data_IF_057071724380
#
_entry.id   IF_057071724380
#
_cell.length_a   1.000
_cell.length_b   1.000
_cell.length_c   1.000
_cell.angle_alpha   90.00
_cell.angle_beta   90.00
_cell.angle_gamma   90.00
#
_symmetry.space_group_name_H-M   'P 1'
#
loop_
_entity.id
_entity.type
_entity.pdbx_description
1 polymer ?
#
# COMPACT_ATOMS: atom_id res chain seq x y z
N UNK A 1 12.13 27.49 7.79
CA UNK A 1 11.07 27.39 7.69
C UNK A 1 11.29 27.40 5.97
N UNK A 2 11.01 26.06 5.47
CA UNK A 2 10.77 26.11 4.13
C UNK A 2 9.33 26.10 3.62
N UNK A 3 9.64 27.48 2.68
CA UNK A 3 7.74 27.95 1.71
C UNK A 3 8.06 25.99 0.67
N UNK A 4 6.77 26.12 1.22
CA UNK A 4 6.29 24.90 -0.02
C UNK A 4 5.38 25.63 -0.84
N UNK A 5 6.17 26.32 -1.50
CA UNK A 5 5.22 27.15 -2.90
C UNK A 5 4.30 25.94 -3.73
N UNK A 6 3.00 26.44 -3.75
CA UNK A 6 1.85 25.17 -4.04
C UNK A 6 2.11 25.22 -5.74
N UNK A 7 2.90 24.08 -5.71
CA UNK A 7 2.48 23.12 -7.08
C UNK A 7 1.24 23.54 -8.33
N UNK A 8 1.52 24.09 -8.84
CA UNK A 8 -0.17 24.14 -10.00
C UNK A 8 0.23 22.25 -10.22
N UNK A 9 -0.77 22.17 -10.15
CA UNK A 9 -1.08 20.55 -10.88
C UNK A 9 -0.66 20.32 -12.33
N UNK A 10 0.81 19.81 -12.17
CA UNK A 10 1.40 19.80 -13.74
C UNK A 10 0.29 19.20 -14.29
N UNK A 11 -0.40 19.21 -15.65
CA UNK A 11 -0.99 18.94 -16.43
C UNK A 11 -0.15 17.94 -17.32
N UNK A 12 -0.40 16.67 -16.67
CA UNK A 12 0.84 15.44 -17.13
C UNK A 12 -0.64 14.96 -18.73
N UNK A 13 -0.15 15.39 -20.06
CA UNK A 13 -0.80 15.27 -20.72
C UNK A 13 -1.55 13.74 -21.01
N UNK A 14 -2.82 13.88 -21.39
CA UNK A 14 -2.63 12.59 -21.14
C UNK A 14 -2.31 11.85 -22.06
N UNK A 15 -2.31 10.11 -21.23
CA UNK A 15 -0.94 9.60 -22.48
C UNK A 15 -1.87 9.15 -23.55
N UNK A 16 -1.01 8.87 -24.91
CA UNK A 16 -1.41 8.42 -26.13
C UNK A 16 -2.48 7.57 -26.02
N UNK A 17 -3.38 7.17 -26.35
CA UNK A 17 -4.27 5.85 -26.86
C UNK A 17 -3.00 4.37 -27.28
N UNK A 18 -2.11 4.58 -28.26
CA UNK A 18 -1.67 3.43 -28.49
C UNK A 18 -0.44 3.40 -27.22
N UNK A 19 0.01 3.95 -26.23
CA UNK A 19 0.50 3.90 -25.24
C UNK A 19 0.08 2.89 -24.25
N UNK A 20 -1.66 3.41 -24.18
CA UNK A 20 -2.25 3.01 -22.89
C UNK A 20 -2.71 1.64 -23.35
N UNK A 21 -2.90 1.30 -24.55
CA UNK A 21 -3.46 0.17 -25.08
C UNK A 21 -2.09 -0.88 -24.90
N UNK A 22 -0.95 -0.43 -24.96
CA UNK A 22 0.18 -1.40 -25.03
C UNK A 22 0.49 -1.56 -23.29
N UNK A 23 0.14 -0.72 -22.70
CA UNK A 23 0.60 -1.11 -21.13
C UNK A 23 -0.46 -1.88 -20.93
N UNK A 24 -1.67 -1.89 -20.87
CA UNK A 24 -2.20 -2.71 -20.88
C UNK A 24 -2.21 -3.91 -21.61
N UNK A 25 -1.17 -4.21 -22.50
CA UNK A 25 -0.87 -5.92 -22.61
C UNK A 25 -0.06 -5.96 -21.87
N UNK A 26 1.42 -5.18 -21.86
CA UNK A 26 3.13 -5.80 -21.13
C UNK A 26 2.79 -5.66 -19.93
N UNK A 27 1.62 -4.85 -18.37
CA UNK A 27 1.98 -5.30 -17.47
C UNK A 27 1.13 -6.64 -17.15
N UNK A 28 -0.03 -7.37 -17.18
CA UNK A 28 -0.20 -8.63 -17.22
C UNK A 28 0.89 -9.86 -17.53
N UNK A 29 1.37 -9.13 -18.97
CA UNK A 29 2.55 -10.21 -19.67
C UNK A 29 3.42 -10.42 -18.77
N UNK A 30 3.92 -9.31 -17.76
CA UNK A 30 5.27 -9.61 -16.90
C UNK A 30 4.31 -10.57 -15.81
N UNK A 31 3.51 -10.07 -15.50
CA UNK A 31 3.06 -10.59 -14.37
C UNK A 31 2.81 -12.11 -14.47
N UNK A 32 2.08 -12.70 -15.58
CA UNK A 32 1.98 -14.10 -16.36
C UNK A 32 3.74 -14.93 -15.98
N UNK A 33 4.36 -14.19 -16.36
CA UNK A 33 5.92 -14.50 -16.56
C UNK A 33 6.29 -14.46 -14.97
N UNK A 34 6.39 -13.46 -13.82
CA UNK A 34 6.67 -13.60 -12.88
C UNK A 34 6.04 -15.13 -11.99
N UNK A 35 4.78 -15.27 -12.32
CA UNK A 35 3.92 -16.29 -11.66
C UNK A 35 4.56 -17.58 -12.43
N UNK A 36 4.74 -17.48 -13.22
CA UNK A 36 5.50 -18.95 -14.05
C UNK A 36 6.95 -19.18 -13.49
N UNK A 37 7.73 -17.88 -13.32
CA UNK A 37 8.67 -18.41 -12.76
C UNK A 37 8.98 -18.70 -11.36
N UNK A 38 8.25 -18.06 -10.44
CA UNK A 38 8.17 -19.00 -8.80
C UNK A 38 7.48 -19.82 -9.22
N UNK A 39 6.72 -20.72 -10.06
CA UNK A 39 5.95 -22.56 -9.97
C UNK A 39 7.60 -23.02 -10.34
N UNK A 40 8.26 -22.56 -11.61
CA UNK A 40 9.06 -23.28 -12.16
C UNK A 40 10.43 -23.41 -10.84
N UNK A 41 10.20 -22.35 -10.07
CA UNK A 41 11.54 -22.23 -9.02
C UNK A 41 10.97 -23.47 -7.91
N UNK A 42 9.46 -22.99 -7.73
CA UNK A 42 9.12 -24.10 -6.51
C UNK A 42 9.49 -25.64 -7.27
N UNK A 43 8.71 -25.94 -8.54
CA UNK A 43 9.02 -27.40 -9.02
C UNK A 43 10.68 -27.46 -8.94
N UNK A 44 11.85 -26.91 -9.37
CA UNK A 44 12.99 -27.66 -9.05
C UNK A 44 13.18 -27.17 -7.98
N UNK A 45 12.66 -26.88 -7.18
CA UNK A 45 12.79 -26.96 -5.23
C UNK A 45 12.70 -28.56 -4.92
N UNK A 46 11.54 -29.09 -5.40
CA UNK A 46 11.02 -30.71 -4.96
C UNK A 46 11.82 -31.59 -5.80
N UNK A 47 11.87 -31.04 -6.98
CA UNK A 47 13.15 -32.01 -8.02
C UNK A 47 14.34 -32.48 -7.43
N UNK A 48 14.67 -33.65 -7.00
CA UNK A 48 16.43 -33.85 -6.62
C UNK A 48 16.89 -34.18 -8.51
N UNK A 49 16.35 -34.04 -9.37
CA UNK A 49 16.64 -34.18 -11.13
C UNK A 49 17.45 -32.98 -11.42
N UNK A 50 17.95 -32.64 -12.42
CA UNK A 50 18.51 -31.63 -12.94
C UNK A 50 17.46 -30.62 -13.78
N UNK A 51 17.41 -29.92 -13.66
CA UNK A 51 15.75 -28.93 -14.23
C UNK A 51 16.16 -29.19 -16.00
N UNK A 52 15.22 -29.80 -16.33
CA UNK A 52 15.11 -29.87 -18.30
C UNK A 52 14.90 -28.60 -19.23
N UNK A 53 15.46 -29.40 -20.33
CA UNK A 53 15.88 -28.20 -21.26
C UNK A 53 14.92 -26.90 -20.96
N UNK A 54 13.55 -27.44 -21.18
CA UNK A 54 12.63 -26.19 -21.54
C UNK A 54 12.77 -25.82 -20.38
N UNK A 55 13.07 -26.29 -19.29
CA UNK A 55 12.97 -25.09 -17.91
C UNK A 55 13.83 -24.34 -17.78
N UNK A 56 15.25 -24.32 -18.31
CA UNK A 56 16.12 -23.55 -18.74
C UNK A 56 16.16 -22.40 -19.72
N UNK A 57 15.50 -22.96 -20.77
CA UNK A 57 15.17 -22.18 -21.46
C UNK A 57 13.80 -21.07 -21.32
N UNK A 58 12.96 -21.59 -20.69
CA UNK A 58 12.01 -20.77 -19.70
C UNK A 58 12.40 -19.58 -18.88
N UNK A 59 13.38 -20.24 -17.94
CA UNK A 59 13.54 -19.26 -16.99
C UNK A 59 15.06 -18.24 -18.01
N UNK A 60 15.77 -19.01 -18.90
CA UNK A 60 16.70 -18.00 -19.02
C UNK A 60 15.84 -16.74 -20.67
N UNK A 61 15.00 -16.70 -21.07
CA UNK A 61 14.28 -15.95 -21.55
C UNK A 61 13.12 -15.45 -20.91
N UNK A 62 12.74 -15.58 -19.84
CA UNK A 62 11.78 -14.43 -18.86
C UNK A 62 12.86 -13.32 -17.85
N UNK A 63 14.40 -14.34 -17.54
CA UNK A 63 15.34 -13.49 -17.07
C UNK A 63 15.85 -12.41 -18.09
N UNK A 64 16.35 -12.70 -19.28
CA UNK A 64 16.45 -11.53 -20.73
C UNK A 64 15.32 -10.87 -20.97
N UNK A 65 14.20 -11.18 -20.88
CA UNK A 65 12.83 -9.76 -20.47
C UNK A 65 12.66 -9.01 -19.55
N UNK A 66 12.93 -9.39 -18.12
CA UNK A 66 13.21 -8.59 -17.00
C UNK A 66 14.54 -7.79 -16.64
N UNK A 67 15.56 -8.67 -17.45
CA UNK A 67 16.72 -7.82 -17.19
C UNK A 67 16.22 -6.66 -18.27
N UNK A 68 16.04 -6.71 -19.40
CA UNK A 68 15.31 -5.46 -20.66
C UNK A 68 14.51 -4.98 -20.00
N UNK A 69 13.74 -4.90 -19.36
CA UNK A 69 12.51 -4.28 -18.35
C UNK A 69 13.24 -3.34 -17.65
N UNK A 70 14.38 -3.41 -16.76
CA UNK A 70 14.58 -3.04 -15.81
C UNK A 70 15.96 -1.94 -16.57
N UNK A 71 16.78 -2.55 -17.02
CA UNK A 71 17.64 -1.42 -18.31
C UNK A 71 16.91 -0.47 -19.01
N UNK A 72 16.19 -0.47 -19.39
CA UNK A 72 15.00 0.23 -20.08
C UNK A 72 14.98 1.41 -18.97
N UNK A 73 13.80 0.95 -17.55
CA UNK A 73 13.99 1.86 -16.75
C UNK A 73 14.91 2.57 -15.73
N UNK A 74 15.99 1.92 -15.70
CA UNK A 74 17.28 2.79 -15.34
C UNK A 74 17.93 3.70 -16.52
N UNK A 75 17.74 3.65 -17.72
CA UNK A 75 17.65 4.69 -18.75
C UNK A 75 17.03 5.98 -18.62
N UNK A 76 15.50 5.36 -18.25
CA UNK A 76 14.36 6.20 -18.70
C UNK A 76 14.37 6.97 -17.39
N UNK A 77 14.92 6.60 -16.27
CA UNK A 77 14.82 7.17 -15.26
C UNK A 77 15.08 8.68 -14.51
N UNK A 78 15.95 9.35 -15.69
CA UNK A 78 16.21 10.34 -15.46
C UNK A 78 15.56 11.31 -16.21
N UNK A 79 14.61 10.94 -16.59
CA UNK A 79 13.25 12.11 -17.37
C UNK A 79 12.36 12.37 -16.20
N UNK A 80 12.11 11.66 -15.26
CA UNK A 80 11.77 12.17 -13.84
C UNK A 80 12.72 13.23 -12.98
N UNK A 81 12.03 14.60 -12.82
CA UNK A 81 12.55 15.64 -12.33
C UNK A 81 12.94 15.28 -10.94
N UNK A 82 12.55 14.29 -10.15
CA UNK A 82 12.92 13.88 -8.64
C UNK A 82 14.88 13.20 -9.30
N UNK A 83 15.36 12.78 -10.25
CA UNK A 83 16.52 12.37 -10.83
C UNK A 83 17.59 12.83 -11.59
N UNK A 84 16.87 14.37 -12.08
CA UNK A 84 17.62 15.34 -13.30
C UNK A 84 18.64 15.94 -12.86
N UNK A 85 18.98 15.72 -11.59
CA UNK A 85 20.01 16.58 -11.00
C UNK A 85 21.46 16.24 -11.54
N UNK A 86 21.58 15.30 -11.63
CA UNK A 86 23.16 13.98 -11.84
C UNK A 86 22.71 12.94 -12.76
N UNK A 87 22.88 13.05 -13.90
CA UNK A 87 22.56 11.78 -14.57
C UNK A 87 23.07 10.33 -14.43
N UNK A 88 24.38 10.44 -13.67
CA UNK A 88 25.38 9.01 -12.83
C UNK A 88 24.50 9.04 -10.85
N UNK A 89 24.41 10.00 -10.52
CA UNK A 89 23.85 10.10 -9.26
C UNK A 89 22.56 10.13 -9.34
N UNK A 90 21.79 10.68 -10.06
CA UNK A 90 20.43 9.97 -9.86
C UNK A 90 19.55 8.53 -10.44
N UNK A 91 20.67 7.96 -11.35
CA UNK A 91 20.25 6.62 -11.59
C UNK A 91 20.96 6.01 -10.59
N UNK A 92 21.99 5.78 -9.77
CA UNK A 92 22.04 5.59 -8.59
C UNK A 92 21.16 5.20 -6.94
N UNK A 93 20.49 6.61 -6.77
CA UNK A 93 19.49 7.17 -6.09
C UNK A 93 18.26 6.36 -6.32
N UNK A 94 18.14 6.42 -7.57
CA UNK A 94 17.24 5.16 -8.21
C UNK A 94 17.22 4.02 -7.77
N UNK A 95 18.48 3.57 -8.08
CA UNK A 95 18.84 1.85 -8.08
C UNK A 95 18.39 1.63 -6.35
N UNK A 96 18.91 2.44 -5.63
CA UNK A 96 18.47 2.20 -3.80
C UNK A 96 17.42 2.67 -3.78
N UNK A 97 16.09 2.63 -4.36
CA UNK A 97 14.73 2.46 -3.83
C UNK A 97 14.87 1.36 -3.87
N UNK A 98 13.79 0.59 -2.83
CA UNK A 98 13.32 -0.50 -2.57
C UNK A 98 12.73 -1.21 -3.31
N UNK A 99 11.43 -1.03 -3.78
CA UNK A 99 11.50 -1.80 -5.16
C UNK A 99 12.23 -1.91 -6.27
N UNK A 100 12.92 -0.96 -6.53
CA UNK A 100 14.38 -1.29 -7.93
C UNK A 100 15.32 -2.10 -7.41
N UNK A 101 15.25 -2.26 -5.82
CA UNK A 101 16.36 -2.86 -5.00
C UNK A 101 15.46 -4.22 -5.07
N UNK A 102 14.54 -4.67 -5.19
CA UNK A 102 13.97 -5.74 -4.92
C UNK A 102 14.05 -6.63 -6.77
N UNK A 103 13.87 -5.49 -7.41
CA UNK A 103 14.30 -5.77 -8.94
C UNK A 103 15.55 -6.03 -8.83
N UNK A 104 16.54 -5.78 -8.46
CA UNK A 104 17.98 -6.33 -8.63
C UNK A 104 18.36 -7.34 -7.98
N UNK A 105 17.95 -7.44 -6.87
CA UNK A 105 17.95 -8.87 -5.83
C UNK A 105 17.85 -10.11 -6.43
N UNK A 106 15.93 -9.97 -7.23
CA UNK A 106 15.68 -10.70 -7.28
C UNK A 106 16.06 -11.40 -9.29
N UNK A 107 17.27 -10.09 -10.35
CA UNK A 107 18.51 -10.71 -10.85
C UNK A 107 19.25 -11.77 -10.55
N UNK A 108 20.09 -11.15 -9.56
CA UNK A 108 21.22 -11.64 -8.34
C UNK A 108 21.19 -13.21 -9.06
N UNK A 109 20.63 -14.28 -8.59
CA UNK A 109 20.47 -15.90 -8.81
C UNK A 109 20.70 -16.05 -10.44
N UNK A 110 20.12 -15.50 -11.12
CA UNK A 110 20.40 -15.42 -12.35
C UNK A 110 21.65 -15.23 -13.00
N UNK A 111 21.74 -14.04 -12.49
CA UNK A 111 23.50 -13.39 -13.20
C UNK A 111 24.32 -14.45 -12.89
N UNK A 112 23.95 -14.95 -11.51
CA UNK A 112 25.20 -16.19 -10.93
C UNK A 112 25.42 -17.28 -11.40
N UNK A 113 24.03 -17.66 -11.91
CA UNK A 113 24.20 -18.70 -12.51
C UNK A 113 24.98 -19.00 -13.98
N UNK A 114 24.27 -17.94 -14.97
CA UNK A 114 24.97 -17.28 -16.39
C UNK A 114 26.31 -17.46 -15.96
N UNK A 115 26.77 -16.97 -15.27
CA UNK A 115 28.40 -16.51 -15.00
C UNK A 115 29.19 -17.86 -14.53
N UNK A 116 28.33 -18.75 -13.56
CA UNK A 116 28.77 -20.23 -12.99
C UNK A 116 28.80 -21.21 -14.42
N UNK A 117 28.07 -20.82 -15.46
CA UNK A 117 27.84 -21.88 -16.32
C UNK A 117 29.28 -21.69 -17.05
N UNK A 118 29.75 -20.14 -17.23
CA UNK A 118 30.35 -20.07 -18.35
C UNK A 118 32.28 -20.24 -17.56
N UNK A 119 32.57 -20.39 -16.63
CA UNK A 119 33.68 -20.55 -15.66
C UNK A 119 33.55 -22.43 -15.62
N UNK A 120 33.35 -23.09 -15.66
CA UNK A 120 33.25 -24.11 -15.12
C UNK A 120 32.75 -25.00 -14.56
N UNK A 121 32.99 -23.84 -13.12
CA UNK A 121 33.15 -24.15 -11.76
C UNK A 121 31.53 -24.78 -11.60
N UNK A 122 31.03 -25.83 -11.96
CA UNK A 122 29.96 -26.34 -11.93
C UNK A 122 29.38 -26.96 -10.21
N UNK A 123 30.17 -27.28 -9.24
CA UNK A 123 30.12 -27.68 -8.12
C UNK A 123 29.73 -26.84 -6.94
N UNK A 124 29.64 -25.57 -7.06
CA UNK A 124 29.04 -24.44 -6.07
C UNK A 124 27.37 -24.59 -5.85
N UNK A 125 27.05 -25.32 -5.05
CA UNK A 125 25.36 -25.63 -4.98
C UNK A 125 24.97 -24.72 -3.98
N UNK A 126 24.86 -23.57 -5.02
CA UNK A 126 24.51 -22.06 -4.32
C UNK A 126 22.50 -22.65 -3.75
N UNK A 127 22.37 -23.34 -3.49
CA UNK A 127 21.09 -23.50 -2.71
C UNK A 127 20.39 -22.24 -1.91
N UNK A 128 21.21 -21.58 -1.39
CA UNK A 128 20.90 -20.30 -0.72
C UNK A 128 20.33 -19.07 -1.64
N UNK A 129 21.02 -19.15 -3.01
CA UNK A 129 20.63 -18.27 -4.00
C UNK A 129 19.02 -18.15 -4.21
N UNK A 130 18.83 -19.90 -4.61
CA UNK A 130 17.67 -19.88 -5.07
C UNK A 130 16.18 -19.42 -4.15
N UNK A 131 16.60 -19.37 -2.48
CA UNK A 131 15.74 -18.47 -2.17
C UNK A 131 15.33 -16.96 -2.53
N UNK A 132 16.61 -15.96 -2.98
CA UNK A 132 16.66 -14.88 -3.80
C UNK A 132 15.70 -15.12 -4.99
N UNK A 133 14.90 -15.91 -5.63
CA UNK A 133 14.44 -16.02 -6.81
C UNK A 133 12.97 -15.23 -6.26
N UNK A 134 12.24 -16.84 -5.30
CA UNK A 134 11.01 -16.11 -4.55
C UNK A 134 10.64 -14.56 -4.23
N UNK A 135 12.08 -14.05 -4.09
CA UNK A 135 11.77 -12.10 -3.84
C UNK A 135 10.97 -11.53 -5.26
N UNK A 136 11.72 -12.48 -6.68
CA UNK A 136 10.61 -11.88 -7.99
C UNK A 136 9.17 -11.61 -7.48
N UNK A 137 8.36 -12.57 -6.81
CA UNK A 137 7.00 -12.24 -6.57
C UNK A 137 6.91 -10.93 -5.91
N UNK A 138 7.54 -10.12 -4.97
CA UNK A 138 7.87 -8.66 -4.57
C UNK A 138 6.99 -8.02 -5.82
N UNK A 139 7.56 -8.26 -7.17
CA UNK A 139 7.67 -7.19 -8.16
C UNK A 139 6.19 -7.08 -8.64
N UNK A 140 5.09 -7.90 -7.92
CA UNK A 140 4.13 -7.93 -8.59
C UNK A 140 3.41 -6.48 -7.90
N UNK A 141 3.78 -6.36 -6.74
CA UNK A 141 3.18 -4.69 -5.99
C UNK A 141 3.35 -3.83 -7.52
N UNK A 142 4.28 -3.88 -7.92
CA UNK A 142 4.50 -2.68 -9.02
C UNK A 142 3.71 -3.03 -10.47
N UNK A 143 3.26 -3.97 -11.13
CA UNK A 143 2.38 -4.54 -11.55
C UNK A 143 0.89 -4.14 -11.40
N UNK A 144 0.43 -4.29 -10.35
CA UNK A 144 -1.05 -4.40 -9.79
C UNK A 144 -1.47 -3.26 -8.97
N UNK A 145 -2.19 -2.24 -10.10
CA UNK A 145 -2.57 -1.21 -8.80
C UNK A 145 -3.14 -1.66 -7.09
N UNK A 146 -4.06 -2.57 -7.64
CA UNK A 146 -4.77 -3.12 -6.06
C UNK A 146 -3.57 -2.93 -5.36
N UNK A 147 -2.32 -3.62 -5.03
CA UNK A 147 -1.22 -3.53 -4.38
C UNK A 147 -0.96 -2.74 -4.19
N UNK A 148 -1.04 -1.30 -4.71
CA UNK A 148 -0.54 -0.07 -4.50
C UNK A 148 -1.32 0.33 -3.43
N UNK A 149 -3.00 0.27 -3.66
CA UNK A 149 -4.28 0.64 -2.80
C UNK A 149 -3.69 -0.06 -1.90
N UNK A 150 -3.62 -1.31 -1.27
CA UNK A 150 -3.33 -1.93 -0.12
C UNK A 150 -2.63 -1.19 0.32
N UNK A 151 -1.12 -0.90 0.08
CA UNK A 151 -0.08 -0.19 0.75
C UNK A 151 -0.83 1.16 1.07
N UNK A 152 -1.64 1.68 0.46
CA UNK A 152 -1.92 3.18 1.03
C UNK A 152 -2.34 3.01 1.79
N UNK A 153 -3.62 1.83 1.94
CA UNK A 153 -4.63 1.48 2.85
C UNK A 153 -3.93 0.95 4.31
N UNK A 154 -3.23 0.32 4.20
CA UNK A 154 -2.09 -0.06 5.54
C UNK A 154 -1.57 0.94 6.32
N UNK A 155 -0.82 1.63 4.96
CA UNK A 155 -0.17 3.14 5.87
C UNK A 155 -1.27 4.26 6.35
N UNK A 156 -2.53 4.25 5.94
CA UNK A 156 -3.52 5.04 6.51
C UNK A 156 -3.76 4.66 8.01
N UNK A 157 -4.02 3.40 7.96
CA UNK A 157 -4.63 3.01 9.06
C UNK A 157 -3.09 2.38 9.81
N UNK A 158 -2.51 2.76 9.91
CA UNK A 158 -1.03 1.64 10.52
C UNK A 158 -1.21 1.94 11.92
N UNK A 159 -1.76 2.70 12.65
CA UNK A 159 -1.97 2.83 13.84
C UNK A 159 -3.26 2.23 14.88
N UNK A 160 -4.06 2.36 13.85
CA UNK A 160 -5.48 1.29 14.15
C UNK A 160 -5.09 -0.31 14.05
N UNK A 161 -4.28 -0.57 12.55
CA UNK A 161 -3.24 -1.55 13.36
C UNK A 161 -2.46 -1.79 13.74
N UNK A 162 -1.83 -1.28 14.36
CA UNK A 162 -0.55 -1.59 15.26
C UNK A 162 -1.35 -1.34 17.16
N UNK A 163 -2.39 -0.70 17.40
CA UNK A 163 -3.01 -1.10 18.38
C UNK A 163 -3.75 -2.47 18.37
N UNK A 164 -4.94 -2.94 17.29
CA UNK A 164 -5.63 -4.43 17.32
C UNK A 164 -4.17 -5.34 17.49
N UNK A 165 -3.03 -5.44 16.70
CA UNK A 165 -2.40 -6.30 16.91
C UNK A 165 -1.39 -6.34 18.00
N UNK A 166 -1.36 -5.34 18.88
CA UNK A 166 -0.61 -4.99 20.06
C UNK A 166 -1.46 -5.66 21.24
N UNK A 167 -3.12 -5.19 21.10
CA UNK A 167 -3.62 -6.04 21.94
C UNK A 167 -4.47 -7.11 21.97
N UNK A 168 -4.07 -7.64 20.60
CA UNK A 168 -3.97 -9.51 20.42
C UNK A 168 -2.74 -9.88 21.13
N UNK A 169 -1.47 -9.60 20.91
CA UNK A 169 -0.26 -9.91 21.38
C UNK A 169 -0.42 -9.83 22.79
N UNK A 170 -0.69 -8.94 23.46
CA UNK A 170 -0.65 -8.73 25.22
C UNK A 170 -2.21 -10.39 25.47
N UNK A 171 -3.02 -10.06 24.86
CA UNK A 171 -4.01 -11.72 24.88
C UNK A 171 -3.22 -12.79 24.49
N UNK A 172 -2.99 -12.82 23.71
CA UNK A 172 -1.86 -14.33 23.25
C UNK A 172 -1.30 -14.26 24.92
N UNK A 173 -0.17 -13.60 24.89
CA UNK A 173 1.06 -13.44 26.25
C UNK A 173 -0.06 -14.10 27.74
N UNK A 174 -0.71 -13.24 27.77
CA UNK A 174 -1.49 -13.34 29.18
C UNK A 174 -2.35 -14.69 29.17
N UNK A 175 -3.18 -14.97 27.74
CA UNK A 175 -4.13 -16.35 27.75
C UNK A 175 -2.99 -17.87 28.04
N UNK A 176 -1.15 -17.40 27.15
CA UNK A 176 -0.31 -18.24 27.47
C UNK A 176 0.18 -18.78 28.74
N UNK A 177 -0.09 -17.90 29.68
CA UNK A 177 0.61 -17.87 30.56
C UNK A 177 -0.46 -18.33 31.85
N UNK A 178 -1.95 -17.75 31.44
CA UNK A 178 -2.77 -18.28 32.46
C UNK A 178 -3.44 -19.80 32.40
N UNK A 179 -2.96 -20.51 30.65
CA UNK A 179 -3.16 -21.83 30.74
C UNK A 179 -2.64 -22.31 31.30
N UNK A 180 -0.63 -21.96 30.93
CA UNK A 180 0.47 -22.34 31.42
C UNK A 180 0.17 -23.14 32.55
N UNK A 181 -0.12 -22.37 33.99
CA UNK A 181 -0.57 -22.16 35.42
C UNK A 181 -1.91 -23.53 35.42
N UNK A 182 -2.88 -23.31 34.55
CA UNK A 182 -4.15 -24.40 34.85
C UNK A 182 -3.74 -25.41 34.43
N UNK A 183 -2.50 -25.93 33.47
CA UNK A 183 -2.50 -27.25 33.01
C UNK A 183 -1.39 -27.88 33.06
N UNK A 184 -0.13 -27.02 33.61
CA UNK A 184 1.22 -27.25 33.85
C UNK A 184 0.93 -28.81 34.83
N UNK A 185 0.55 -28.71 36.04
CA UNK A 185 0.43 -29.66 37.09
C UNK A 185 -0.39 -31.15 36.18
N UNK A 186 -1.32 -30.81 35.28
CA UNK A 186 -2.30 -31.99 35.00
C UNK A 186 -1.68 -32.49 33.67
N UNK A 187 -0.45 -31.85 32.82
CA UNK A 187 -0.26 -32.24 31.43
C UNK A 187 0.98 -31.69 31.48
N UNK A 188 2.20 -31.79 32.27
CA UNK A 188 3.14 -31.30 31.96
C UNK A 188 4.36 -31.06 30.61
N UNK A 189 4.08 -32.32 30.59
CA UNK A 189 4.63 -32.54 29.06
C UNK A 189 4.21 -31.86 28.14
N UNK A 190 2.95 -31.53 27.74
CA UNK A 190 2.03 -31.25 26.71
C UNK A 190 2.39 -29.47 27.19
N UNK A 191 1.79 -28.96 28.11
CA UNK A 191 1.99 -27.65 28.81
C UNK A 191 3.76 -27.52 29.63
N UNK A 192 4.78 -27.45 28.44
CA UNK A 192 6.28 -27.71 29.02
C UNK A 192 6.43 -25.99 29.45
N UNK A 193 6.53 -25.69 28.76
CA UNK A 193 6.86 -24.34 29.16
C UNK A 193 5.49 -22.78 28.62
N UNK A 194 5.67 -21.62 28.57
CA UNK A 194 4.89 -20.71 28.80
C UNK A 194 4.45 -20.28 27.46
N UNK A 195 5.73 -20.59 26.25
CA UNK A 195 6.16 -20.86 25.17
C UNK A 195 4.96 -21.52 24.39
N UNK A 196 4.80 -22.76 24.65
CA UNK A 196 3.20 -23.89 24.76
C UNK A 196 2.13 -23.09 24.88
N UNK A 197 2.26 -22.68 25.72
CA UNK A 197 1.13 -22.17 26.24
C UNK A 197 0.49 -20.61 25.49
N UNK A 198 1.72 -19.58 24.74
CA UNK A 198 1.67 -18.32 24.15
C UNK A 198 0.98 -19.32 22.64
N UNK A 199 1.61 -20.67 22.17
CA UNK A 199 1.58 -20.69 20.84
C UNK A 199 -0.21 -21.68 20.80
N UNK A 200 -0.38 -22.05 21.95
CA UNK A 200 -2.14 -22.58 22.02
C UNK A 200 -3.23 -21.54 21.62
N UNK A 201 -2.31 -20.36 22.62
CA UNK A 201 -3.56 -18.79 22.67
C UNK A 201 -3.38 -18.63 21.40
N UNK A 202 -1.98 -18.75 19.89
CA UNK A 202 -2.42 -18.13 18.74
C UNK A 202 -3.13 -18.99 17.99
N UNK A 203 -3.19 -20.38 18.21
CA UNK A 203 -3.72 -21.63 17.25
C UNK A 203 -5.37 -21.17 17.44
N UNK A 204 -5.88 -21.16 19.06
CA UNK A 204 -7.12 -20.66 19.36
C UNK A 204 -7.67 -19.47 18.88
N UNK A 205 -7.27 -18.38 19.00
CA UNK A 205 -7.59 -17.51 18.58
C UNK A 205 -7.50 -17.13 17.00
N UNK A 206 -6.90 -17.37 16.54
CA UNK A 206 -6.83 -17.97 14.78
C UNK A 206 -7.83 -18.89 14.03
N UNK A 207 -8.61 -19.65 15.04
CA UNK A 207 -9.47 -20.74 14.91
C UNK A 207 -8.89 -21.76 13.85
N UNK A 208 -7.23 -22.24 14.35
CA UNK A 208 -5.88 -23.02 13.81
C UNK A 208 -7.03 -24.79 13.98
N UNK A 209 -6.90 -24.05 15.34
CA UNK A 209 -6.84 -25.45 16.57
C UNK A 209 -6.26 -27.27 15.64
N UNK A 210 -4.70 -27.08 15.88
CA UNK A 210 -4.25 -28.02 15.13
C UNK A 210 -4.15 -29.28 16.38
N UNK A 211 -4.41 -29.05 17.44
CA UNK A 211 -4.72 -30.02 18.62
C UNK A 211 -3.81 -30.90 19.08
N UNK A 212 -2.44 -29.77 19.05
CA UNK A 212 -1.33 -31.02 19.20
C UNK A 212 -1.02 -30.43 21.28
N UNK A 213 -1.78 -29.53 21.23
CA UNK A 213 -2.11 -28.96 23.05
C UNK A 213 -3.24 -28.37 23.37
N UNK A 214 -4.12 -29.19 24.05
CA UNK A 214 -5.17 -29.02 24.28
C UNK A 214 -5.39 -29.41 26.15
N UNK A 215 -6.24 -27.71 26.80
CA UNK A 215 -6.44 -28.31 28.27
C UNK A 215 -7.65 -29.45 28.26
N UNK A 216 -7.18 -30.24 29.60
CA UNK A 216 -7.88 -31.35 29.89
C UNK A 216 -8.84 -30.77 31.82
N UNK A 217 -7.90 -29.60 32.13
CA UNK A 217 -8.84 -29.44 33.51
C UNK A 217 -9.86 -28.96 32.98
N UNK A 218 -10.72 -28.91 33.94
CA UNK A 218 -12.13 -28.71 33.86
C UNK A 218 -11.63 -26.37 33.97
N UNK A 219 -10.87 -26.06 35.17
CA UNK A 219 -10.51 -24.31 34.87
C UNK A 219 -9.97 -24.38 33.78
N UNK A 220 -8.89 -25.19 33.26
CA UNK A 220 -8.65 -25.01 31.87
C UNK A 220 -9.20 -24.58 30.67
N UNK A 221 -10.45 -25.75 30.73
CA UNK A 221 -11.69 -25.85 29.68
C UNK A 221 -12.35 -24.82 29.68
N UNK A 222 -12.83 -24.06 30.47
CA UNK A 222 -13.53 -22.88 30.87
C UNK A 222 -12.75 -21.66 30.71
N UNK A 223 -11.64 -21.49 31.02
CA UNK A 223 -10.67 -20.63 30.76
C UNK A 223 -10.58 -20.31 29.04
N UNK A 224 -10.38 -21.78 28.42
CA UNK A 224 -10.52 -21.70 26.80
C UNK A 224 -11.16 -21.38 26.41
N UNK A 225 -12.81 -21.60 26.76
CA UNK A 225 -14.09 -21.88 25.65
C UNK A 225 -14.07 -19.97 25.65
N UNK A 226 -13.75 -19.27 27.04
CA UNK A 226 -14.17 -17.66 26.98
C UNK A 226 -12.66 -16.92 26.06
N UNK A 227 -11.42 -17.85 25.78
CA UNK A 227 -10.55 -17.09 24.92
C UNK A 227 -11.30 -17.48 23.62
N UNK A 228 -11.61 -18.56 23.31
CA UNK A 228 -12.35 -18.80 22.14
C UNK A 228 -12.90 -18.10 21.80
N UNK A 229 -14.02 -17.70 22.62
CA UNK A 229 -15.07 -16.48 22.12
C UNK A 229 -14.63 -15.63 22.05
N UNK A 230 -13.61 -14.72 22.59
CA UNK A 230 -12.92 -13.25 22.54
C UNK A 230 -12.05 -13.37 21.25
N UNK A 231 -11.61 -14.91 20.86
CA UNK A 231 -10.33 -14.49 20.07
C UNK A 231 -11.12 -14.13 18.91
N UNK A 232 -11.94 -15.14 18.27
CA UNK A 232 -12.99 -14.55 17.17
C UNK A 232 -13.41 -13.00 16.73
N UNK A 233 -13.73 -12.13 18.17
CA UNK A 233 -13.57 -11.06 18.02
C UNK A 233 -12.47 -10.07 17.53
N UNK A 234 -11.08 -10.58 18.24
CA UNK A 234 -10.19 -9.91 17.79
C UNK A 234 -8.88 -10.49 16.36
N UNK A 235 -9.58 -11.39 16.12
CA UNK A 235 -9.24 -12.39 14.66
C UNK A 235 -9.86 -11.32 13.69
N UNK A 236 -11.24 -11.26 13.97
CA UNK A 236 -12.25 -10.07 12.82
C UNK A 236 -11.82 -8.65 12.55
N UNK A 237 -11.20 -8.16 13.58
CA UNK A 237 -10.88 -6.65 13.59
C UNK A 237 -10.03 -6.21 12.69
N UNK A 238 -8.78 -7.03 12.24
CA UNK A 238 -7.85 -6.30 11.07
C UNK A 238 -8.59 -6.34 9.54
N UNK A 239 -9.39 -7.68 9.44
CA UNK A 239 -10.38 -7.10 8.61
C UNK A 239 -10.90 -6.24 8.51
N UNK A 240 -12.13 -5.91 9.19
CA UNK A 240 -12.68 -5.37 9.20
C UNK A 240 -12.35 -3.65 8.84
N UNK A 241 -10.94 -3.15 9.92
CA UNK A 241 -10.37 -2.30 9.46
C UNK A 241 -10.02 -1.79 7.85
N UNK A 242 -9.24 -3.06 7.23
CA UNK A 242 -8.76 -3.44 5.89
C UNK A 242 -9.74 -3.36 4.77
N UNK A 243 -10.88 -3.96 5.12
CA UNK A 243 -12.42 -3.54 4.80
C UNK A 243 -12.71 -1.77 4.21
N UNK A 244 -12.81 -1.30 5.41
CA UNK A 244 -13.28 -0.29 6.10
C UNK A 244 -12.39 0.99 5.16
N UNK A 245 -11.24 0.55 5.02
CA UNK A 245 -10.08 1.10 4.46
C UNK A 245 -10.11 1.26 2.79
N UNK A 246 -10.94 0.44 2.36
CA UNK A 246 -10.67 -0.38 1.15
C UNK A 246 -12.02 0.42 0.54
N UNK A 247 -13.36 0.80 1.08
CA UNK A 247 -14.24 1.34 1.19
C UNK A 247 -14.29 2.90 1.11
N UNK A 248 -13.60 2.98 1.79
CA UNK A 248 -12.91 4.60 2.32
C UNK A 248 -12.28 5.05 0.89
N UNK A 249 -11.50 4.34 0.46
CA UNK A 249 -10.98 4.43 -1.03
C UNK A 249 -11.34 4.61 -2.33
N UNK A 250 -12.00 3.50 -2.12
CA UNK A 250 -13.38 3.72 -3.32
C UNK A 250 -14.20 5.09 -3.51
N UNK A 251 -14.71 5.09 -2.27
CA UNK A 251 -15.53 6.26 -1.82
C UNK A 251 -15.00 7.73 -2.61
N UNK A 252 -13.52 7.81 -1.91
CA UNK A 252 -12.63 8.98 -2.31
C UNK A 252 -12.79 9.32 -3.97
N UNK A 253 -12.39 8.20 -4.86
CA UNK A 253 -12.20 7.91 -6.08
C UNK A 253 -13.79 8.00 -6.43
N UNK A 254 -14.55 7.88 -6.42
CA UNK A 254 -15.92 8.30 -6.58
C UNK A 254 -16.08 10.04 -6.85
N UNK A 255 -16.02 9.91 -5.72
CA UNK A 255 -16.38 11.35 -4.71
C UNK A 255 -15.29 12.59 -6.03
N UNK A 256 -14.21 11.99 -5.91
CA UNK A 256 -13.36 12.66 -7.13
C UNK A 256 -13.74 12.60 -8.59
N UNK A 257 -13.99 11.58 -9.21
CA UNK A 257 -14.70 11.74 -10.21
C UNK A 257 -15.70 12.67 -10.49
N UNK A 258 -16.51 12.24 -9.66
CA UNK A 258 -17.88 13.65 -9.40
C UNK A 258 -17.39 15.24 -9.67
N UNK A 259 -16.51 15.38 -8.68
CA UNK A 259 -15.83 16.43 -8.74
C UNK A 259 -15.47 17.22 -10.24
N UNK A 260 -14.27 16.61 -10.58
CA UNK A 260 -14.18 16.40 -11.81
C UNK A 260 -15.12 16.82 -13.16
N UNK A 261 -16.13 15.85 -12.96
CA UNK A 261 -17.13 15.73 -14.10
C UNK A 261 -18.37 17.24 -14.05
N UNK A 262 -18.32 17.61 -12.68
CA UNK A 262 -19.42 19.11 -12.41
C UNK A 262 -18.16 19.79 -12.52
N UNK A 263 -16.70 19.66 -12.20
CA UNK A 263 -15.78 21.26 -12.74
C UNK A 263 -15.84 21.27 -14.28
N UNK A 264 -15.42 20.24 -15.39
CA UNK A 264 -15.61 20.48 -16.49
C UNK A 264 -17.29 20.64 -17.26
N UNK A 265 -18.41 20.23 -16.50
CA UNK A 265 -19.32 20.68 -16.66
C UNK A 265 -19.83 22.14 -16.59
N UNK A 266 -19.15 22.92 -15.57
CA UNK A 266 -19.24 24.05 -14.90
C UNK A 266 -18.41 25.11 -16.29
N UNK A 267 -17.42 23.97 -16.61
CA UNK A 267 -16.60 25.28 -17.83
C UNK A 267 -17.06 25.29 -19.01
N UNK A 268 -17.62 24.30 -19.57
CA UNK A 268 -18.54 24.01 -20.31
C UNK A 268 -19.38 24.93 -20.91
N UNK A 269 -19.98 24.81 -19.42
CA UNK A 269 -21.52 25.64 -19.44
C UNK A 269 -21.02 27.23 -19.62
N UNK A 270 -20.17 27.67 -18.68
CA UNK A 270 -19.88 28.94 -18.92
C UNK A 270 -19.30 29.09 -19.87
N UNK A 271 -18.49 28.66 -20.89
CA UNK A 271 -18.08 29.02 -21.97
C UNK A 271 -19.27 29.12 -23.03
N UNK A 272 -20.04 28.20 -23.42
CA UNK A 272 -21.28 28.47 -24.16
C UNK A 272 -21.97 29.61 -23.54
N UNK A 273 -21.92 29.64 -22.28
CA UNK A 273 -23.67 31.25 -22.05
C UNK A 273 -22.80 32.32 -22.31
N UNK A 274 -21.03 32.58 -22.59
CA UNK A 274 -20.84 33.81 -22.83
C UNK A 274 -20.45 34.81 -21.48
N UNK A 275 -20.49 33.93 -20.34
CA UNK A 275 -20.39 34.56 -19.05
C UNK A 275 -19.22 35.03 -19.06
N UNK A 276 -19.04 36.10 -18.68
CA UNK A 276 -17.16 37.03 -18.53
C UNK A 276 -17.03 35.90 -17.12
N UNK A 277 -15.74 35.22 -16.98
CA UNK A 277 -15.35 34.27 -15.98
C UNK A 277 -14.62 35.00 -14.57
N UNK A 278 -16.07 35.06 -13.55
CA UNK A 278 -15.81 35.53 -12.38
C UNK A 278 -14.18 35.03 -12.26
N UNK A 279 -13.21 36.05 -12.57
CA UNK A 279 -11.79 35.89 -12.25
C UNK A 279 -11.52 36.02 -10.65
N UNK A 280 -12.45 36.06 -9.80
CA UNK A 280 -12.16 36.39 -8.50
C UNK A 280 -13.24 35.38 -7.23
N UNK A 281 -13.19 34.27 -7.37
CA UNK A 281 -12.77 33.47 -6.50
C UNK A 281 -11.61 33.53 -5.80
N UNK A 282 -11.52 35.00 -4.74
CA UNK A 282 -10.39 35.05 -4.07
C UNK A 282 -10.06 33.66 -2.80
N UNK A 283 -9.52 33.14 -2.96
CA UNK A 283 -8.92 32.66 -1.57
C UNK A 283 -8.22 33.17 -0.86
N UNK A 284 -7.85 33.62 0.20
CA UNK A 284 -7.84 35.01 1.00
C UNK A 284 -6.02 34.81 0.61
N UNK A 285 -5.42 35.60 -0.24
CA UNK A 285 -4.08 35.97 -0.57
C UNK A 285 -3.77 36.98 0.91
N UNK A 286 -2.91 36.20 1.80
CA UNK A 286 -1.64 36.38 2.88
C UNK A 286 -1.37 37.83 2.42
N UNK A 287 -1.36 39.45 2.57
CA UNK A 287 -0.33 40.48 2.29
C UNK A 287 0.49 40.45 3.40
N UNK A 288 2.16 40.57 2.63
CA UNK A 288 3.26 40.58 3.21
C UNK A 288 3.03 42.03 3.69
N UNK A 289 3.32 42.71 4.57
CA UNK A 289 3.41 43.97 4.94
C UNK A 289 4.92 43.69 6.17
N UNK A 290 6.60 43.76 5.24
CA UNK A 290 7.27 44.27 6.39
C UNK A 290 7.45 45.79 7.23
N UNK A 291 7.55 45.44 8.33
CA UNK A 291 8.60 45.79 9.13
C UNK A 291 8.26 46.02 10.42
N UNK A 292 9.18 45.86 11.75
CA UNK A 292 9.52 46.36 12.97
C UNK A 292 8.73 45.52 14.05
N UNK A 293 9.55 45.07 14.54
CA UNK A 293 10.07 44.78 16.03
C UNK A 293 9.14 44.90 17.45
N UNK A 294 9.15 43.79 18.19
CA UNK A 294 8.92 43.31 19.29
C UNK A 294 7.72 42.10 19.51
N UNK A 295 7.90 41.97 21.09
CA UNK A 295 7.65 40.39 21.45
C UNK A 295 6.58 39.97 22.13
N UNK A 296 6.09 38.91 22.17
CA UNK A 296 4.41 38.27 21.87
C UNK A 296 3.87 38.78 23.67
N UNK A 297 2.30 38.87 23.58
CA UNK A 297 1.42 38.78 24.75
C UNK A 297 0.40 37.28 24.34
N UNK A 298 0.04 37.08 25.50
CA UNK A 298 -0.82 35.72 25.31
C UNK A 298 -1.91 35.90 25.06
N UNK A 299 -2.88 34.83 25.02
CA UNK A 299 -4.13 34.77 23.87
C UNK A 299 -5.49 34.89 24.55
N UNK A 300 -6.93 36.00 23.64
CA UNK A 300 -7.80 36.56 23.62
C UNK A 300 -9.17 36.03 22.70
N UNK A 301 -9.62 34.57 23.08
CA UNK A 301 -10.88 33.91 21.94
C UNK A 301 -11.98 34.52 21.45
N UNK A 302 -11.55 35.35 20.50
CA UNK A 302 -13.01 35.86 19.68
C UNK A 302 -12.48 36.13 18.00
N UNK A 303 -11.08 35.04 17.66
CA UNK A 303 -11.28 35.45 15.70
C UNK A 303 -11.64 34.13 15.07
N UNK A 304 -12.28 33.34 16.43
CA UNK A 304 -12.29 31.61 14.95
C UNK A 304 -14.20 31.88 14.85
N UNK A 305 -15.31 32.30 15.83
CA UNK A 305 -16.30 32.26 15.70
C UNK A 305 -17.08 32.95 14.88
N UNK A 306 -16.41 34.39 14.01
CA UNK A 306 -16.38 35.11 13.16
C UNK A 306 -16.15 34.52 11.58
N UNK A 307 -15.64 33.44 11.73
CA UNK A 307 -14.81 32.97 10.62
C UNK A 307 -15.92 31.85 9.83
N UNK A 308 -16.75 31.12 10.88
CA UNK A 308 -17.32 30.18 10.70
C UNK A 308 -18.84 30.54 10.22
N UNK A 309 -19.28 31.91 10.48
CA UNK A 309 -20.58 32.40 10.13
C UNK A 309 -20.55 33.10 9.31
N UNK A 310 -19.28 33.42 8.56
CA UNK A 310 -19.27 34.32 7.54
C UNK A 310 -19.20 32.67 6.34
N UNK A 311 -18.99 31.90 5.93
CA UNK A 311 -18.74 30.30 5.44
C UNK A 311 -20.17 30.09 4.91
N UNK A 312 -21.00 29.98 5.98
CA UNK A 312 -22.26 29.55 5.46
C UNK A 312 -23.24 30.25 5.20
N UNK A 313 -23.10 31.80 5.77
CA UNK A 313 -24.43 32.65 5.42
C UNK A 313 -24.68 33.36 4.01
N UNK A 314 -22.62 32.83 3.61
CA UNK A 314 -22.31 33.21 2.10
C UNK A 314 -23.16 32.41 1.00
N UNK A 315 -22.68 30.64 1.24
CA UNK A 315 -23.16 29.69 0.97
C UNK A 315 -24.74 29.41 1.07
N UNK A 316 -25.46 29.85 1.87
CA UNK A 316 -27.17 30.42 1.41
C UNK A 316 -27.56 31.08 0.88
N UNK A 317 -27.08 32.36 0.86
CA UNK A 317 -27.28 33.18 -0.28
C UNK A 317 -27.10 33.05 -1.59
N UNK A 318 -26.10 32.21 -2.46
CA UNK A 318 -25.71 31.51 -3.22
C UNK A 318 -26.79 30.57 -3.76
N UNK A 319 -27.08 29.77 -2.74
CA UNK A 319 -27.69 28.62 -2.67
C UNK A 319 -29.46 29.39 -3.43
N UNK A 320 -30.10 30.25 -2.53
CA UNK A 320 -31.05 31.30 -2.56
C UNK A 320 -31.31 32.09 -4.07
N UNK A 321 -30.46 32.56 -4.57
CA UNK A 321 -29.91 33.29 -5.82
C UNK A 321 -30.05 31.84 -6.86
N UNK A 322 -29.20 30.90 -6.59
CA UNK A 322 -29.78 29.76 -7.65
C UNK A 322 -30.39 29.70 -7.78
N UNK A 323 -31.57 29.49 -6.83
CA UNK A 323 -32.91 28.27 -6.75
C UNK A 323 -34.04 29.55 -7.52
N UNK A 324 -33.84 30.99 -6.97
CA UNK A 324 -34.88 32.41 -7.49
C UNK A 324 -34.32 32.68 -8.89
N UNK A 325 -32.85 32.15 -9.62
CA UNK A 325 -32.67 31.66 -10.74
C UNK A 325 -33.44 31.23 -11.36
N UNK A 326 -33.34 29.30 -11.18
CA UNK A 326 -34.36 27.96 -11.66
C UNK A 326 -35.48 28.35 -11.77
N UNK A 327 -36.31 29.40 -10.73
CA UNK A 327 -37.29 29.58 -10.03
C UNK A 327 -37.68 30.17 -11.93
N UNK A 328 -36.92 31.40 -12.17
CA UNK A 328 -37.64 32.59 -13.11
C UNK A 328 -37.28 31.80 -14.79
N UNK A 329 -36.58 31.03 -14.83
CA UNK A 329 -36.30 30.06 -16.18
C UNK A 329 -37.23 29.00 -16.18
N UNK A 330 -37.91 28.46 -15.40
CA UNK A 330 -39.77 27.64 -15.04
C UNK A 330 -40.59 27.93 -15.92
N UNK A 331 -40.67 29.55 -16.00
CA UNK A 331 -42.22 30.69 -15.91
C UNK A 331 -41.71 31.32 -16.75
N UNK A 332 -41.00 31.28 -18.24
CA UNK A 332 -41.12 31.60 -19.61
C UNK A 332 -41.36 30.11 -20.39
#
# INVERSE_FOLDING_TARGET
>A
MLEVTPLLPVQVSPRPATLRALIWHVDPGLLYLIVINVLVTVYGSASSSPPDAGIRMVVAFSTAVFLFEYLLRLWSCVEDRRFASNAVLGRLAWMRRPMSLIDLVALVPYVVEAIACYSAVYDYHITGLRLLRVLAFLRIERSYDAVKRLRIIFRKKRHELFVITYLTGAVILLSGITIFFLEQEAQPKVFSSIGVGAWWAVETITSLGYGDAVPRTVAGRIFASVVALWGIDLFAIPGAILGSGFVEVMLKHQTAKERRANAEWLQHACTRLHVPFFAELDLPSRSESSTTSSPPPSPSSTSEYARTCFSSAHFERVAETQERLVLQLHTK
#
